data_IF_998351565458
#
_entry.id   IF_998351565458
#
_cell.length_a   1.000
_cell.length_b   1.000
_cell.length_c   1.000
_cell.angle_alpha   90.00
_cell.angle_beta   90.00
_cell.angle_gamma   90.00
#
_symmetry.space_group_name_H-M   'P 1'
#
loop_
_entity.id
_entity.type
_entity.pdbx_description
1 polymer ?
#
# COMPACT_ATOMS: atom_id res chain seq x y z
N UNK A 1 -4.76 14.10 -11.63
CA UNK A 1 -3.81 13.88 -11.22
C UNK A 1 -4.14 12.43 -9.99
N UNK A 2 -3.42 11.60 -10.56
CA UNK A 2 -3.20 10.40 -9.47
C UNK A 2 -2.73 10.56 -8.02
N UNK A 3 -3.86 10.51 -7.45
CA UNK A 3 -3.13 10.65 -5.54
C UNK A 3 -2.37 9.54 -5.51
N UNK A 4 -0.71 9.68 -5.05
CA UNK A 4 -0.11 9.34 -4.68
C UNK A 4 -0.05 9.11 -3.59
N UNK A 5 -0.16 7.74 -3.11
CA UNK A 5 -0.17 6.87 -1.78
C UNK A 5 1.34 7.15 -1.10
N UNK A 6 1.27 7.89 -0.11
CA UNK A 6 2.75 8.01 0.48
C UNK A 6 3.41 7.09 1.05
N UNK A 7 4.54 6.69 0.99
CA UNK A 7 5.54 5.58 1.88
C UNK A 7 5.14 5.57 3.15
N UNK A 8 5.00 4.30 3.93
CA UNK A 8 5.08 4.29 5.73
C UNK A 8 4.16 3.67 6.11
N UNK A 9 3.94 3.73 7.36
CA UNK A 9 2.82 2.47 8.09
C UNK A 9 1.86 3.37 8.25
N UNK A 10 0.60 2.52 8.11
CA UNK A 10 -0.84 2.34 7.87
C UNK A 10 -1.34 1.35 8.71
N UNK A 11 -2.87 1.99 9.06
CA UNK A 11 -3.38 0.50 10.30
C UNK A 11 -4.61 0.55 9.07
N UNK A 12 -4.62 -0.65 8.99
CA UNK A 12 -6.06 -1.59 8.14
C UNK A 12 -7.35 -0.93 9.22
N UNK A 13 -8.23 -0.85 8.61
CA UNK A 13 -9.42 -1.08 9.55
C UNK A 13 -10.05 -1.77 10.79
N UNK A 14 -9.30 -3.06 10.23
CA UNK A 14 -9.80 -4.05 10.93
C UNK A 14 -8.67 -4.44 12.07
N UNK A 15 -7.73 -3.36 12.17
CA UNK A 15 -6.84 -3.36 13.14
C UNK A 15 -5.37 -3.06 13.01
N UNK A 16 -5.41 -4.32 12.28
CA UNK A 16 -3.44 -4.66 11.75
C UNK A 16 -2.82 -3.66 11.13
N UNK A 17 -1.39 -3.13 11.24
CA UNK A 17 -0.47 -2.49 10.82
C UNK A 17 0.21 -3.57 9.50
N UNK A 18 0.02 -2.38 8.97
CA UNK A 18 1.04 -2.58 7.39
C UNK A 18 1.36 -1.30 6.60
N UNK A 19 3.08 -2.13 6.15
CA UNK A 19 3.87 -0.88 5.75
C UNK A 19 3.08 -1.06 4.07
N UNK A 20 3.27 0.79 3.56
CA UNK A 20 3.17 0.60 2.04
C UNK A 20 4.45 1.04 1.50
N UNK A 21 4.77 0.29 0.92
CA UNK A 21 6.07 0.40 -0.41
C UNK A 21 6.17 1.56 -1.62
N UNK A 22 4.84 1.54 -2.24
CA UNK A 22 4.68 2.58 -2.97
C UNK A 22 2.98 1.88 -4.09
N UNK A 23 3.30 2.69 -5.03
CA UNK A 23 1.65 2.38 -5.97
C UNK A 23 2.73 2.12 -7.33
N UNK A 24 2.11 1.05 -8.05
CA UNK A 24 2.77 0.97 -9.21
C UNK A 24 1.45 0.62 -10.25
N UNK A 25 1.77 0.70 -11.66
CA UNK A 25 0.91 0.24 -12.39
C UNK A 25 0.55 -1.08 -12.90
N UNK A 26 -0.21 -1.79 -12.95
CA UNK A 26 0.01 -3.43 -13.19
C UNK A 26 0.58 -3.58 -14.82
N UNK A 27 0.97 -4.13 -15.73
CA UNK A 27 1.27 -4.45 -17.06
C UNK A 27 0.25 -4.93 -17.96
N UNK A 28 -0.43 -5.68 -16.96
CA UNK A 28 -1.70 -6.29 -17.80
C UNK A 28 -2.64 -5.98 -17.85
N UNK A 29 -3.04 -4.86 -17.19
CA UNK A 29 -4.43 -4.42 -16.56
C UNK A 29 -4.59 -3.01 -16.59
N UNK A 30 -3.55 -2.70 -16.60
CA UNK A 30 -2.88 -0.73 -16.64
C UNK A 30 -3.97 -0.61 -14.73
N UNK A 31 -4.14 -1.60 -14.02
CA UNK A 31 -4.79 -0.89 -12.80
C UNK A 31 -3.90 -0.59 -11.97
N UNK A 32 -4.21 0.43 -10.56
CA UNK A 32 -3.23 1.08 -9.71
C UNK A 32 -3.18 0.03 -8.32
N UNK A 33 -2.22 -0.42 -8.31
CA UNK A 33 -1.86 -1.32 -7.16
C UNK A 33 -0.63 -0.58 -6.25
N UNK A 34 -1.33 -1.04 -4.77
CA UNK A 34 -0.92 -0.83 -3.58
C UNK A 34 0.00 -1.77 -3.24
N UNK A 35 1.18 -1.83 -3.42
CA UNK A 35 2.10 -2.73 -2.88
C UNK A 35 2.53 -2.72 -1.53
N UNK A 36 2.29 -3.70 -0.50
CA UNK A 36 1.89 -3.57 0.81
C UNK A 36 2.75 -4.67 1.54
N UNK A 37 2.95 -4.99 2.92
CA UNK A 37 3.14 -5.73 4.12
C UNK A 37 2.96 -5.61 5.14
N UNK A 38 2.54 -6.83 5.65
CA UNK A 38 1.61 -7.11 6.97
C UNK A 38 2.98 -6.41 8.07
N UNK A 39 3.07 -5.57 8.79
CA UNK A 39 3.95 -5.12 9.74
C UNK A 39 3.40 -5.57 10.68
N UNK A 40 4.17 -6.89 11.41
CA UNK A 40 4.14 -7.11 12.98
C UNK A 40 4.98 -5.96 13.62
N UNK A 41 3.91 -5.63 14.47
CA UNK A 41 4.39 -4.86 15.60
C UNK A 41 5.63 -5.38 16.80
N UNK A 42 6.45 -5.15 16.45
CA UNK A 42 7.63 -5.41 17.64
C UNK A 42 7.38 -5.33 18.76
#
# INVERSE_FOLDING_TARGET
>A
MEAQVPRGIYRHYKGPLYEVLGAARHSETEALLVGNYSAHAA
#
